data_IF_254895409478
#
_entry.id   IF_254895409478
#
_cell.length_a   1.000
_cell.length_b   1.000
_cell.length_c   1.000
_cell.angle_alpha   90.00
_cell.angle_beta   90.00
_cell.angle_gamma   90.00
#
_symmetry.space_group_name_H-M   'P 1'
#
loop_
_entity.id
_entity.type
_entity.pdbx_description
1 polymer ?
#
# COMPACT_ATOMS: atom_id res chain seq x y z
N UNK A 1 -15.60 1.84 28.97
CA UNK A 1 -14.80 1.66 27.78
C UNK A 1 -15.19 2.61 27.05
N UNK A 2 -15.67 3.76 26.95
CA UNK A 2 -14.99 5.21 25.93
C UNK A 2 -14.13 5.37 25.56
N UNK A 3 -13.18 5.80 27.12
CA UNK A 3 -11.75 6.50 26.75
C UNK A 3 -10.60 5.60 26.13
N UNK A 4 -10.91 4.40 26.06
CA UNK A 4 -9.99 3.62 25.19
C UNK A 4 -10.38 4.23 23.26
N UNK A 5 -11.75 3.85 23.20
CA UNK A 5 -12.74 3.93 21.22
C UNK A 5 -11.86 5.57 21.42
N UNK A 6 -12.03 6.59 22.50
CA UNK A 6 -11.90 7.53 21.70
C UNK A 6 -10.38 7.80 21.00
N UNK A 7 -9.52 7.43 21.62
CA UNK A 7 -8.17 7.41 21.92
C UNK A 7 -7.36 6.90 20.50
N UNK A 8 -8.56 5.68 19.84
CA UNK A 8 -8.20 5.40 18.77
C UNK A 8 -8.66 5.73 17.87
N UNK A 9 -10.27 6.48 17.75
CA UNK A 9 -10.84 7.23 16.66
C UNK A 9 -10.00 8.23 16.22
N UNK A 10 -9.41 8.69 17.80
CA UNK A 10 -8.26 10.60 17.41
C UNK A 10 -7.17 9.70 16.67
N UNK A 11 -6.96 8.78 16.80
CA UNK A 11 -5.40 8.29 16.24
C UNK A 11 -5.75 7.80 14.51
N UNK A 12 -7.03 7.50 14.14
CA UNK A 12 -7.29 7.22 13.07
C UNK A 12 -7.56 8.90 12.04
N UNK A 13 -8.19 9.55 13.04
CA UNK A 13 -8.30 11.01 12.17
C UNK A 13 -6.81 11.35 11.83
N UNK A 14 -6.35 11.89 13.11
CA UNK A 14 -4.70 12.02 12.88
C UNK A 14 -3.98 11.26 11.94
N UNK A 15 -3.98 10.12 11.19
CA UNK A 15 -3.94 9.22 10.14
C UNK A 15 -4.07 9.99 9.30
N UNK A 16 -5.70 10.10 8.73
CA UNK A 16 -6.21 10.51 7.98
C UNK A 16 -6.12 11.88 7.40
N UNK A 17 -5.77 13.01 8.76
CA UNK A 17 -5.53 14.44 8.22
C UNK A 17 -3.85 14.16 7.72
N UNK A 18 -2.92 13.16 7.79
CA UNK A 18 -1.50 13.32 7.90
C UNK A 18 -1.60 12.50 6.11
N UNK A 19 -2.05 11.62 6.01
CA UNK A 19 -2.57 11.33 4.73
C UNK A 19 -2.71 12.03 3.41
N UNK A 20 -3.78 12.81 4.40
CA UNK A 20 -3.81 14.59 3.32
C UNK A 20 -2.96 15.07 3.04
N UNK A 21 -2.14 15.74 3.97
CA UNK A 21 -1.25 16.29 3.91
C UNK A 21 0.09 15.88 2.88
N UNK A 22 0.31 14.84 3.35
CA UNK A 22 1.15 13.63 2.03
C UNK A 22 0.81 13.16 0.96
N UNK A 23 -0.01 13.39 0.43
CA UNK A 23 -0.90 13.62 -0.75
C UNK A 23 -0.14 14.59 -1.85
N UNK A 24 0.31 15.73 -1.86
CA UNK A 24 1.03 16.70 -2.64
C UNK A 24 2.31 16.26 -2.69
N UNK A 25 3.12 15.34 -1.44
CA UNK A 25 4.15 14.90 -1.78
C UNK A 25 4.45 13.46 -2.13
N UNK A 26 3.39 13.21 -2.29
CA UNK A 26 3.27 11.36 -3.08
C UNK A 26 2.47 12.16 -4.40
N UNK A 27 1.91 12.90 -5.09
CA UNK A 27 1.51 13.37 -6.10
C UNK A 27 2.59 14.08 -7.17
N UNK A 28 3.74 14.14 -6.04
CA UNK A 28 5.03 15.58 -6.68
C UNK A 28 5.68 14.14 -7.28
N UNK A 29 5.81 13.38 -6.43
CA UNK A 29 6.97 12.03 -6.18
C UNK A 29 6.48 11.19 -7.66
N UNK A 30 5.12 10.98 -7.94
CA UNK A 30 4.34 10.41 -8.78
C UNK A 30 4.46 11.03 -10.41
N UNK A 31 4.62 12.25 -10.33
CA UNK A 31 4.16 12.68 -11.29
C UNK A 31 5.99 13.98 -12.16
N UNK A 32 6.11 13.20 -11.00
CA UNK A 32 8.05 13.54 -11.86
C UNK A 32 8.41 12.86 -12.89
N UNK A 33 8.25 13.24 -14.29
CA UNK A 33 8.52 12.74 -15.08
C UNK A 33 10.10 12.22 -15.29
N UNK A 34 10.34 11.23 -14.86
CA UNK A 34 12.07 10.66 -15.16
C UNK A 34 12.19 10.25 -16.06
N UNK A 35 12.28 10.54 -17.48
CA UNK A 35 12.48 10.26 -18.47
C UNK A 35 14.15 10.38 -18.60
N UNK A 36 14.26 9.01 -18.83
CA UNK A 36 15.09 8.58 -19.69
C UNK A 36 15.51 8.53 -20.88
N UNK A 37 16.69 8.96 -21.46
CA UNK A 37 17.10 9.14 -23.23
C UNK A 37 18.45 8.58 -23.48
N UNK A 38 18.93 7.63 -24.00
CA UNK A 38 20.30 7.43 -24.95
C UNK A 38 20.31 7.71 -26.58
N UNK A 39 20.30 8.59 -26.82
CA UNK A 39 20.92 8.60 -27.88
C UNK A 39 21.05 7.56 -28.86
N UNK A 40 20.75 7.26 -29.98
CA UNK A 40 20.61 6.51 -31.44
C UNK A 40 20.81 5.18 -30.57
N UNK A 41 19.84 5.13 -29.22
CA UNK A 41 19.73 3.46 -28.84
C UNK A 41 18.49 3.74 -27.94
N UNK A 42 17.13 3.46 -29.04
CA UNK A 42 15.63 3.16 -28.97
C UNK A 42 15.45 1.88 -27.70
N UNK A 43 15.99 0.91 -27.61
CA UNK A 43 16.07 -0.54 -26.72
C UNK A 43 16.71 0.07 -25.52
N UNK A 44 17.45 0.24 -25.57
CA UNK A 44 18.37 0.65 -24.35
C UNK A 44 17.90 1.91 -23.41
N UNK A 45 17.11 2.91 -24.13
CA UNK A 45 16.18 4.12 -23.35
C UNK A 45 14.73 3.28 -22.83
N UNK A 46 14.28 2.20 -23.91
CA UNK A 46 12.98 1.48 -23.24
C UNK A 46 13.40 0.62 -21.61
N UNK A 47 14.59 -0.02 -22.00
CA UNK A 47 14.72 -0.94 -20.63
C UNK A 47 15.04 -0.07 -19.58
N UNK A 48 15.73 1.07 -19.51
CA UNK A 48 16.50 1.71 -18.37
C UNK A 48 14.81 2.53 -18.00
N UNK A 49 14.41 3.20 -18.95
CA UNK A 49 13.41 3.66 -18.35
C UNK A 49 12.05 2.88 -17.80
N UNK A 50 11.41 1.24 -18.02
CA UNK A 50 11.04 0.46 -17.80
C UNK A 50 11.49 -0.09 -15.85
N UNK A 51 12.99 0.01 -15.91
CA UNK A 51 13.58 -0.01 -14.32
C UNK A 51 13.55 1.19 -13.72
N UNK A 52 13.36 2.30 -13.80
CA UNK A 52 12.98 3.48 -13.50
C UNK A 52 11.90 4.14 -13.32
N UNK A 53 10.91 3.23 -13.46
CA UNK A 53 9.56 3.38 -13.37
C UNK A 53 8.84 2.09 -12.34
N UNK A 54 9.74 1.05 -12.49
CA UNK A 54 9.47 -0.07 -11.44
C UNK A 54 9.90 0.19 -10.16
N UNK A 55 11.29 1.12 -10.60
CA UNK A 55 12.01 1.00 -8.91
C UNK A 55 11.26 2.77 -8.25
N UNK A 56 10.38 3.66 -9.38
CA UNK A 56 9.83 4.08 -8.28
C UNK A 56 8.76 3.83 -8.11
N UNK A 57 7.73 3.00 -9.01
CA UNK A 57 6.61 2.50 -8.08
C UNK A 57 7.08 1.87 -6.80
N UNK A 58 8.03 1.24 -6.26
CA UNK A 58 8.23 0.40 -5.19
C UNK A 58 8.91 1.43 -4.25
N UNK A 59 9.64 2.55 -4.49
CA UNK A 59 9.72 3.48 -3.40
C UNK A 59 8.18 4.32 -2.97
N UNK A 60 7.27 4.82 -4.08
CA UNK A 60 5.92 5.30 -3.60
C UNK A 60 5.40 3.83 -2.77
N UNK A 61 5.31 3.02 -2.58
CA UNK A 61 4.85 1.79 -1.96
C UNK A 61 5.08 2.06 -1.10
N UNK A 62 6.66 1.98 -0.55
CA UNK A 62 7.48 1.86 0.99
C UNK A 62 7.31 3.39 1.37
N UNK A 63 6.99 4.49 0.99
CA UNK A 63 6.45 5.74 1.57
C UNK A 63 5.29 5.57 2.09
N UNK A 64 4.13 5.08 1.11
CA UNK A 64 3.31 4.96 1.91
C UNK A 64 2.84 4.14 3.31
N UNK A 65 3.83 3.02 3.35
CA UNK A 65 4.52 2.29 4.22
C UNK A 65 5.32 3.25 5.78
N UNK A 66 5.33 3.85 5.05
CA UNK A 66 6.82 4.57 6.43
C UNK A 66 5.71 5.48 6.90
N UNK A 67 4.33 6.11 5.81
CA UNK A 67 3.38 6.87 6.40
C UNK A 67 2.59 6.19 7.51
N UNK A 68 2.29 5.32 6.61
CA UNK A 68 0.98 4.33 7.84
C UNK A 68 2.34 4.07 9.17
N UNK A 69 3.62 3.39 8.80
CA UNK A 69 3.99 3.04 10.19
C UNK A 69 4.77 4.23 11.63
N UNK A 70 4.97 5.48 10.72
CA UNK A 70 4.96 6.74 11.34
C UNK A 70 3.95 7.30 12.32
N UNK A 71 2.65 6.54 11.88
CA UNK A 71 1.45 6.64 12.71
C UNK A 71 1.20 5.27 13.84
N UNK A 72 2.19 4.49 13.65
CA UNK A 72 1.56 3.09 14.26
C UNK A 72 0.62 2.47 13.78
N UNK A 73 -0.08 2.65 12.28
CA UNK A 73 -0.45 1.92 12.22
C UNK A 73 -0.10 0.64 11.25
N UNK A 74 0.30 -0.52 12.01
CA UNK A 74 0.63 -1.30 11.55
C UNK A 74 0.63 -2.89 12.02
N UNK A 75 0.06 -4.01 11.49
CA UNK A 75 -0.55 -5.07 11.68
C UNK A 75 -0.05 -6.35 12.87
N UNK A 76 0.96 -5.62 13.62
CA UNK A 76 1.48 -6.19 14.59
C UNK A 76 1.75 -5.56 16.63
N UNK A 77 0.65 -4.36 16.48
CA UNK A 77 0.43 -3.71 17.62
C UNK A 77 -0.90 -3.07 18.13
N UNK A 78 -1.62 -3.21 17.47
CA UNK A 78 -2.92 -2.43 17.50
C UNK A 78 -4.07 -3.30 16.77
N UNK A 79 -4.59 -4.62 17.24
CA UNK A 79 -5.51 -5.27 17.13
C UNK A 79 -6.71 -4.88 16.81
N UNK A 80 -6.57 -3.78 17.83
CA UNK A 80 -8.02 -2.70 18.20
C UNK A 80 -8.72 -1.85 16.78
N UNK A 81 -7.37 -1.77 16.29
CA UNK A 81 -7.97 -0.33 15.25
C UNK A 81 -7.75 -0.86 13.98
N UNK A 82 -8.05 -2.59 14.07
CA UNK A 82 -8.21 -3.02 12.47
C UNK A 82 -9.30 -3.37 13.01
N UNK A 83 -9.60 -3.69 14.09
CA UNK A 83 -11.46 -4.58 14.60
C UNK A 83 -12.71 -3.72 13.26
N UNK A 84 -12.11 -2.47 13.15
CA UNK A 84 -12.99 -1.58 12.65
C UNK A 84 -13.01 -1.79 10.89
N UNK A 85 -12.07 -2.71 10.46
CA UNK A 85 -11.48 -2.38 8.68
C UNK A 85 -12.31 -4.34 8.56
N UNK A 86 -12.95 -3.92 7.61
CA UNK A 86 -13.82 -5.50 7.09
C UNK A 86 -12.40 -6.40 6.26
N UNK A 87 -12.58 -7.44 6.63
CA UNK A 87 -11.63 -9.11 6.55
C UNK A 87 -11.01 -8.64 5.14
N UNK A 88 -11.77 -8.63 3.67
CA UNK A 88 -11.41 -8.08 2.37
C UNK A 88 -10.47 -6.96 2.54
N UNK A 89 -10.82 -6.02 2.92
CA UNK A 89 -9.40 -4.52 3.32
C UNK A 89 -8.10 -5.15 3.92
N UNK A 90 -8.08 -5.78 4.72
CA UNK A 90 -7.02 -6.60 5.70
C UNK A 90 -6.52 -7.46 5.07
N UNK A 91 -7.15 -7.98 3.94
CA UNK A 91 -6.79 -9.01 3.21
C UNK A 91 -5.42 -8.25 2.16
N UNK A 92 -6.50 -7.51 0.87
CA UNK A 92 -5.90 -6.57 0.21
C UNK A 92 -4.32 -5.74 1.10
N UNK A 93 -4.38 -5.35 2.16
CA UNK A 93 -3.57 -4.77 2.74
C UNK A 93 -2.61 -5.27 3.15
N UNK A 94 -2.53 -7.15 3.59
CA UNK A 94 -1.78 -7.99 3.72
C UNK A 94 -0.89 -8.29 1.94
N UNK A 95 -1.52 -8.21 1.07
CA UNK A 95 -1.44 -8.30 -0.66
C UNK A 95 -0.16 -7.28 -0.30
N UNK A 96 -0.40 -5.79 -0.32
CA UNK A 96 0.28 -4.84 -0.21
C UNK A 96 1.24 -4.88 0.30
N UNK A 97 2.00 -5.67 1.04
CA UNK A 97 2.45 -5.57 2.06
C UNK A 97 3.51 -6.53 1.57
N UNK A 98 3.16 -7.66 0.76
CA UNK A 98 3.99 -8.94 0.10
C UNK A 98 4.73 -8.04 -0.92
N UNK A 99 4.02 -7.02 -1.69
CA UNK A 99 4.71 -6.11 -2.99
C UNK A 99 5.93 -5.20 -2.17
N UNK A 100 5.28 -4.85 -0.81
CA UNK A 100 6.23 -4.07 -0.53
C UNK A 100 7.84 -4.56 0.26
N UNK A 101 7.64 -6.19 0.25
CA UNK A 101 8.89 -7.03 1.22
C UNK A 101 9.39 -7.06 -0.38
N UNK A 102 8.74 -7.91 -1.26
CA UNK A 102 9.66 -7.94 -2.49
C UNK A 102 10.40 -6.77 -3.18
N UNK A 103 9.82 -5.51 -3.14
CA UNK A 103 10.94 -3.97 -3.54
C UNK A 103 11.32 -4.02 -2.82
N UNK A 104 11.55 -4.03 -1.42
CA UNK A 104 12.24 -3.34 -0.80
C UNK A 104 13.65 -4.40 0.07
N UNK A 105 13.48 -5.54 -0.52
CA UNK A 105 14.13 -6.78 -0.20
C UNK A 105 13.88 -7.66 -1.14
N UNK A 106 14.82 -7.96 -2.19
CA UNK A 106 15.04 -8.90 -2.71
C UNK A 106 14.79 -10.38 -2.31
N UNK A 107 13.76 -11.23 -3.30
CA UNK A 107 12.76 -12.26 -2.51
C UNK A 107 13.55 -13.20 -1.76
N UNK A 108 13.40 -12.40 -0.05
CA UNK A 108 13.65 -13.23 0.79
C UNK A 108 12.92 -13.91 1.63
N UNK A 109 13.37 -14.55 2.45
CA UNK A 109 12.12 -15.30 3.48
C UNK A 109 11.40 -14.80 4.08
N UNK A 110 11.58 -12.76 4.52
CA UNK A 110 10.18 -12.01 4.75
C UNK A 110 9.63 -11.90 3.83
N UNK A 111 9.65 -11.63 2.29
CA UNK A 111 8.89 -11.76 1.10
C UNK A 111 7.99 -12.92 0.84
N UNK A 112 8.40 -14.03 1.17
CA UNK A 112 7.98 -15.18 1.31
C UNK A 112 7.19 -15.92 2.11
N UNK A 113 7.22 -14.89 3.09
CA UNK A 113 5.98 -15.07 4.56
C UNK A 113 4.75 -14.26 4.34
N UNK A 114 4.70 -13.22 3.27
CA UNK A 114 3.37 -12.65 2.56
C UNK A 114 2.97 -13.74 1.60
N UNK A 115 3.86 -14.51 0.70
CA UNK A 115 3.46 -14.68 -0.58
C UNK A 115 2.32 -15.60 -0.95
N UNK A 116 2.03 -16.42 0.16
CA UNK A 116 0.71 -17.63 0.62
C UNK A 116 -0.33 -16.79 0.66
N UNK A 117 -0.74 -15.61 1.25
CA UNK A 117 -1.73 -14.71 2.30
C UNK A 117 -1.78 -13.86 0.82
N UNK A 118 -1.15 -13.27 -0.06
CA UNK A 118 -1.21 -12.36 -1.25
C UNK A 118 -1.77 -13.45 -2.42
N UNK A 119 -0.98 -14.30 -2.73
CA UNK A 119 -2.00 -15.52 -3.37
C UNK A 119 -3.47 -16.03 -3.02
N UNK A 120 -3.57 -16.41 -1.94
CA UNK A 120 -4.90 -16.85 -1.32
C UNK A 120 -5.83 -15.54 -1.50
N UNK A 121 -5.36 -14.58 -1.28
CA UNK A 121 -6.38 -13.03 -1.64
C UNK A 121 -6.46 -12.94 -2.97
N UNK A 122 -5.56 -12.84 -3.75
CA UNK A 122 -5.59 -12.74 -5.56
C UNK A 122 -6.54 -13.80 -6.16
N UNK A 123 -6.65 -15.00 -5.52
CA UNK A 123 -7.26 -16.43 -6.21
C UNK A 123 -8.88 -15.79 -5.81
N UNK A 124 -8.93 -15.63 -4.17
CA UNK A 124 -10.42 -15.45 -3.57
C UNK A 124 -11.15 -13.91 -4.43
N UNK A 125 -10.44 -13.31 -4.80
CA UNK A 125 -10.97 -11.74 -5.14
C UNK A 125 -10.14 -11.49 -6.65
N UNK A 126 -10.87 -12.25 -7.63
CA UNK A 126 -10.65 -12.30 -8.86
C UNK A 126 -11.37 -10.51 -9.50
N UNK A 127 -12.35 -9.95 -8.64
CA UNK A 127 -12.71 -8.74 -8.57
C UNK A 127 -11.69 -7.38 -8.20
N UNK A 128 -10.78 -7.26 -7.48
CA UNK A 128 -9.60 -6.74 -7.13
C UNK A 128 -8.77 -6.30 -8.17
N UNK A 129 -8.90 -5.62 -9.74
CA UNK A 129 -7.89 -5.58 -10.55
C UNK A 129 -7.16 -5.51 -9.39
N UNK A 130 -6.86 -4.06 -9.23
CA UNK A 130 -5.78 -3.57 -8.54
C UNK A 130 -4.62 -3.93 -8.66
N UNK A 131 -4.47 -5.38 -8.11
CA UNK A 131 -3.65 -6.19 -7.84
C UNK A 131 -3.37 -7.42 -8.36
N UNK A 132 -4.62 -7.93 -9.46
CA UNK A 132 -4.51 -9.02 -9.84
C UNK A 132 -3.26 -8.85 -11.52
N UNK A 133 -2.31 -7.75 -11.90
CA UNK A 133 -1.61 -7.35 -12.67
C UNK A 133 0.12 -7.40 -12.44
N UNK A 134 0.02 -7.44 -11.25
CA UNK A 134 1.53 -7.87 -10.29
C UNK A 134 1.76 -9.52 -10.76
N UNK A 135 2.97 -9.82 -11.32
CA UNK A 135 3.49 -10.96 -11.73
C UNK A 135 2.90 -11.81 -10.28
N UNK A 136 2.41 -12.84 -10.18
CA UNK A 136 2.02 -13.97 -9.30
C UNK A 136 3.35 -14.99 -8.75
N UNK A 137 4.24 -15.11 -9.29
CA UNK A 137 5.41 -15.49 -9.32
C UNK A 137 5.97 -14.59 -7.91
N UNK A 138 5.71 -15.55 -7.07
CA UNK A 138 6.26 -15.14 -5.48
C UNK A 138 7.80 -14.84 -5.28
N UNK A 139 8.83 -14.91 -6.52
CA UNK A 139 9.34 -14.53 -6.45
C UNK A 139 10.50 -13.17 -7.64
N UNK A 140 9.01 -12.61 -8.36
CA UNK A 140 9.31 -11.72 -8.96
C UNK A 140 7.83 -10.69 -9.18
N UNK A 141 8.08 -9.79 -8.23
CA UNK A 141 6.76 -9.11 -8.57
C UNK A 141 7.12 -8.16 -9.37
N UNK A 142 6.24 -7.69 -10.45
CA UNK A 142 5.89 -6.66 -11.32
C UNK A 142 5.87 -5.38 -11.00
N UNK A 143 5.79 -4.07 -10.53
CA UNK A 143 4.99 -2.97 -10.31
C UNK A 143 4.25 -2.83 -11.62
N UNK A 144 2.82 -2.53 -11.44
CA UNK A 144 2.11 -1.57 -12.37
C UNK A 144 2.29 0.02 -12.77
N UNK A 145 1.95 0.78 -13.52
CA UNK A 145 1.96 2.12 -13.57
C UNK A 145 0.86 2.40 -12.56
N UNK A 146 0.91 2.99 -11.98
CA UNK A 146 -0.09 4.12 -11.49
C UNK A 146 -0.45 2.81 -9.80
N UNK A 147 0.30 1.78 -9.97
CA UNK A 147 -0.16 0.78 -8.79
C UNK A 147 0.20 1.37 -7.62
N UNK A 148 1.34 2.05 -7.30
CA UNK A 148 1.40 2.93 -5.86
C UNK A 148 0.36 3.96 -5.87
N UNK A 149 -0.23 4.79 -6.94
CA UNK A 149 -1.52 5.79 -6.44
C UNK A 149 -2.52 4.82 -6.29
N UNK A 150 -3.20 3.87 -6.76
CA UNK A 150 -4.25 2.68 -6.25
C UNK A 150 -4.14 2.18 -4.72
N UNK A 151 -2.95 1.79 -4.59
CA UNK A 151 -2.80 1.93 -3.08
C UNK A 151 -2.60 2.91 -2.07
N UNK A 152 -2.45 4.21 -2.67
CA UNK A 152 -2.78 5.53 -1.64
C UNK A 152 -3.64 5.71 -1.30
N UNK A 153 -5.02 5.58 -2.67
CA UNK A 153 -6.38 5.71 -2.42
C UNK A 153 -6.73 4.53 -1.56
N UNK A 154 -6.58 3.27 -2.51
CA UNK A 154 -6.77 2.01 -1.23
C UNK A 154 -6.83 2.64 0.30
N UNK A 155 -5.69 2.88 0.98
CA UNK A 155 -5.20 3.36 2.27
C UNK A 155 -6.12 4.28 2.75
N UNK A 156 -6.33 5.42 2.05
CA UNK A 156 -7.77 6.58 2.62
C UNK A 156 -8.79 6.12 2.41
N UNK A 157 -8.77 5.24 1.54
CA UNK A 157 -10.58 4.78 1.90
C UNK A 157 -10.40 3.80 3.04
N UNK A 158 -9.37 2.44 3.24
CA UNK A 158 -9.76 2.02 4.50
C UNK A 158 -9.85 2.52 5.68
N UNK A 159 -8.96 3.52 5.97
CA UNK A 159 -9.21 5.05 7.25
C UNK A 159 -10.03 5.20 7.29
N UNK A 160 -10.80 5.63 6.15
CA UNK A 160 -12.10 6.18 6.27
C UNK A 160 -13.04 5.86 6.55
N UNK A 161 -13.11 4.54 6.31
CA UNK A 161 -14.32 3.38 6.62
C UNK A 161 -13.81 2.78 8.33
N UNK A 162 -12.77 3.04 8.88
CA UNK A 162 -12.32 2.51 9.85
C UNK A 162 -13.10 4.22 11.02
N UNK A 163 -12.78 4.76 10.56
CA UNK A 163 -13.34 6.18 11.19
C UNK A 163 -14.71 5.84 11.16
N UNK A 164 -15.34 5.96 10.58
CA UNK A 164 -17.01 5.70 10.33
C UNK A 164 -17.24 4.72 11.04
N UNK A 165 -16.78 3.40 11.54
CA UNK A 165 -17.24 2.18 12.31
C UNK A 165 -17.05 2.84 13.50
N UNK A 166 -15.92 2.80 13.71
CA UNK A 166 -15.38 3.36 15.24
C UNK A 166 -16.51 4.21 15.76
N UNK A 167 -16.51 5.29 15.36
CA UNK A 167 -17.37 6.35 14.96
C UNK A 167 -18.97 6.24 15.72
N UNK A 168 -19.56 5.25 14.60
CA UNK A 168 -20.94 4.37 15.16
C UNK A 168 -20.06 3.56 16.58
N UNK A 169 -19.86 3.29 16.68
CA UNK A 169 -19.66 2.19 18.36
C UNK A 169 -19.65 3.16 19.22
N UNK A 170 -19.19 4.46 19.61
CA UNK A 170 -18.78 5.18 20.26
C UNK A 170 -20.52 5.62 20.55
N UNK A 171 -21.57 5.56 19.54
CA UNK A 171 -22.55 6.56 19.49
C UNK A 171 -23.72 5.08 20.01
N UNK A 172 -23.53 4.00 19.81
CA UNK A 172 -24.24 3.12 20.26
C UNK A 172 -23.82 3.02 21.87
#
# INVERSE_FOLDING_TARGET
MNGMTDKHLKALIDLQDRLGTEKYVFDGLHNKSHAVYYDGKPEVTQEIQNKVDKATEFIHIIYIYAILDGAGFIPKKQAKLYAWIPQAYLDEFKAWAHIRHTGAHTPNGRARSCAKEFNAFINAHPEFERISGYDTDTNTINPQAGGAHRFFEFVKKMVQQAIVDCGNELNN
#
